data_IF_839839502633
#
_entry.id   IF_839839502633
#
_cell.length_a   1.000
_cell.length_b   1.000
_cell.length_c   1.000
_cell.angle_alpha   90.00
_cell.angle_beta   90.00
_cell.angle_gamma   90.00
#
_symmetry.space_group_name_H-M   'P 1'
#
loop_
_entity.id
_entity.type
_entity.pdbx_description
1 polymer ?
#
# COMPACT_ATOMS: atom_id res chain seq x y z
N UNK A 1 11.33 0.33 25.31
CA UNK A 1 12.44 -0.34 25.94
C UNK A 1 14.00 0.31 25.28
N UNK A 2 14.29 1.09 26.35
CA UNK A 2 15.15 2.49 26.57
C UNK A 2 16.28 2.18 26.67
N UNK A 3 16.92 2.96 25.54
CA UNK A 3 18.61 2.74 25.13
C UNK A 3 19.71 3.96 25.62
N UNK A 4 20.24 3.07 26.49
CA UNK A 4 21.05 4.07 27.42
C UNK A 4 22.53 4.09 27.45
N UNK A 5 23.31 4.94 26.39
CA UNK A 5 24.64 4.82 26.30
C UNK A 5 25.49 5.90 26.61
N UNK A 6 26.05 5.51 28.00
CA UNK A 6 27.79 5.79 28.30
C UNK A 6 28.58 7.27 27.61
N UNK A 7 28.93 7.88 28.20
CA UNK A 7 29.78 8.85 27.82
C UNK A 7 31.38 8.08 28.13
N UNK A 8 32.62 8.68 26.96
CA UNK A 8 33.92 8.64 27.16
C UNK A 8 34.46 9.70 26.54
N UNK A 9 35.03 10.38 27.71
CA UNK A 9 36.04 11.03 27.71
C UNK A 9 37.34 10.87 26.82
N UNK A 10 38.17 11.70 25.80
CA UNK A 10 39.71 11.12 25.47
C UNK A 10 39.73 12.42 24.60
N UNK A 11 40.82 13.18 24.15
CA UNK A 11 41.83 13.60 24.86
C UNK A 11 42.46 14.69 24.12
N UNK A 12 42.90 15.92 24.53
CA UNK A 12 43.64 17.23 24.32
C UNK A 12 45.40 16.82 24.13
N UNK A 13 45.96 16.41 23.13
CA UNK A 13 47.42 16.89 23.80
C UNK A 13 47.76 17.34 22.21
N UNK A 14 48.81 17.99 22.16
CA UNK A 14 49.68 18.63 21.42
C UNK A 14 50.41 20.03 21.85
N UNK A 15 51.82 19.43 22.43
CA UNK A 15 52.67 20.62 23.00
C UNK A 15 53.37 20.30 21.95
N UNK A 16 54.31 21.56 21.67
CA UNK A 16 55.52 21.56 20.93
C UNK A 16 55.80 23.50 21.18
N UNK A 17 57.06 23.31 21.94
CA UNK A 17 58.51 23.93 21.79
C UNK A 17 58.37 25.89 21.68
N UNK A 18 59.07 26.04 22.43
CA UNK A 18 59.62 27.43 22.41
C UNK A 18 60.81 27.93 21.47
N UNK A 19 60.71 28.86 20.57
CA UNK A 19 62.02 29.29 20.15
C UNK A 19 61.94 31.06 20.06
N UNK A 20 62.12 31.39 21.05
CA UNK A 20 62.94 33.20 20.74
C UNK A 20 63.49 33.02 19.84
N UNK A 21 63.30 34.52 18.82
CA UNK A 21 64.32 35.13 17.98
C UNK A 21 63.33 36.23 17.61
N UNK A 22 64.26 37.58 18.19
CA UNK A 22 63.58 38.92 17.91
C UNK A 22 63.89 39.45 16.18
N UNK A 23 62.21 40.15 15.56
CA UNK A 23 62.40 40.71 14.31
C UNK A 23 61.45 42.16 14.73
N UNK A 24 61.32 42.99 14.18
CA UNK A 24 60.62 44.64 14.78
C UNK A 24 59.05 43.82 14.22
N UNK A 25 58.36 44.18 14.99
CA UNK A 25 56.70 43.32 14.64
C UNK A 25 56.22 43.80 13.24
N UNK A 26 56.33 43.12 12.30
CA UNK A 26 54.98 43.58 11.14
C UNK A 26 53.59 44.13 11.78
N UNK A 27 53.41 45.50 11.52
CA UNK A 27 51.83 46.13 11.69
C UNK A 27 50.84 45.27 11.62
N UNK A 28 49.98 44.40 12.31
CA UNK A 28 49.25 43.85 11.98
C UNK A 28 48.24 44.24 10.80
N UNK A 29 48.24 42.92 9.55
CA UNK A 29 47.56 43.55 8.19
C UNK A 29 45.82 44.08 8.85
N UNK A 30 45.38 45.02 8.73
CA UNK A 30 44.32 45.85 9.38
C UNK A 30 43.50 44.70 9.19
N UNK A 31 42.35 44.45 10.04
CA UNK A 31 41.49 43.82 9.97
C UNK A 31 41.03 43.25 8.87
N UNK A 32 41.38 42.71 7.77
CA UNK A 32 40.85 42.15 6.71
C UNK A 32 39.28 41.33 6.86
N UNK A 33 38.46 42.67 7.30
CA UNK A 33 37.06 42.67 7.03
C UNK A 33 36.53 41.91 5.73
N UNK A 34 36.41 40.82 5.94
CA UNK A 34 36.05 39.77 4.86
C UNK A 34 34.99 40.35 4.46
N UNK A 35 34.51 40.98 3.46
CA UNK A 35 33.56 42.06 3.01
C UNK A 35 32.27 41.79 3.82
N UNK A 36 31.51 42.02 5.14
CA UNK A 36 30.13 41.57 5.24
C UNK A 36 29.22 41.25 4.07
N UNK A 37 29.64 42.21 3.29
CA UNK A 37 28.64 41.97 2.14
C UNK A 37 28.49 40.51 1.20
N UNK A 38 29.87 40.09 1.74
CA UNK A 38 30.00 38.70 0.35
C UNK A 38 29.72 37.97 1.34
N UNK A 39 30.19 37.81 2.82
CA UNK A 39 29.50 37.11 3.21
C UNK A 39 27.38 36.98 3.41
N UNK A 40 27.15 37.93 3.95
CA UNK A 40 25.79 37.76 3.19
C UNK A 40 24.91 36.94 2.32
N UNK A 41 25.98 37.92 0.80
CA UNK A 41 25.09 37.12 0.15
C UNK A 41 25.51 35.95 -0.61
N UNK A 42 26.79 34.90 -0.08
CA UNK A 42 26.46 33.59 0.14
C UNK A 42 25.88 32.69 1.08
N UNK A 43 25.38 33.60 2.56
CA UNK A 43 24.51 32.65 2.98
C UNK A 43 23.08 32.64 2.37
N UNK A 44 22.42 34.17 1.90
CA UNK A 44 21.45 34.42 1.07
C UNK A 44 21.79 32.92 0.44
N UNK A 45 22.78 32.77 -0.70
CA UNK A 45 22.50 31.99 -1.90
C UNK A 45 22.64 30.40 -1.02
N UNK A 46 23.36 30.10 -0.11
CA UNK A 46 23.22 28.63 0.79
C UNK A 46 21.72 28.30 1.02
N UNK A 47 21.17 29.42 1.74
CA UNK A 47 19.50 29.44 2.41
C UNK A 47 18.54 29.09 1.01
N UNK A 48 18.70 29.67 0.08
CA UNK A 48 17.95 29.37 -1.06
C UNK A 48 18.12 27.95 -1.85
N UNK A 49 19.43 27.35 -1.91
CA UNK A 49 20.14 26.22 -2.18
C UNK A 49 19.03 25.14 -1.45
N UNK A 50 19.09 25.14 0.07
CA UNK A 50 18.62 24.51 1.43
C UNK A 50 17.34 24.61 0.61
N UNK A 51 16.53 25.79 0.35
CA UNK A 51 15.24 26.02 0.40
C UNK A 51 14.35 25.47 -0.97
N UNK A 52 15.14 25.18 -1.77
CA UNK A 52 15.29 24.48 -2.96
C UNK A 52 15.02 23.03 -3.24
N UNK A 53 16.34 22.48 -2.78
CA UNK A 53 16.67 21.27 -1.87
C UNK A 53 15.34 20.53 -0.88
N UNK A 54 15.27 21.47 -0.14
CA UNK A 54 13.78 21.18 1.28
C UNK A 54 12.49 20.79 0.05
N UNK A 55 12.63 21.77 -0.86
CA UNK A 55 11.22 22.06 -1.96
C UNK A 55 11.32 20.51 -2.35
N UNK A 56 11.97 19.91 -3.32
CA UNK A 56 12.39 18.97 -4.31
C UNK A 56 12.24 17.92 -3.25
N UNK A 57 12.87 17.66 -2.25
CA UNK A 57 12.90 16.55 -1.13
C UNK A 57 10.88 16.67 -0.49
N UNK A 58 10.71 17.25 0.05
CA UNK A 58 8.95 17.36 -0.28
C UNK A 58 8.08 16.71 -0.92
N UNK A 59 8.66 17.38 -2.31
CA UNK A 59 7.56 16.81 -3.40
C UNK A 59 7.56 15.42 -3.79
N UNK A 60 9.36 15.32 -3.77
CA UNK A 60 9.46 13.55 -3.55
C UNK A 60 8.40 12.37 -2.60
N UNK A 61 8.65 13.19 -1.91
CA UNK A 61 7.87 12.41 -0.30
C UNK A 61 6.55 12.64 -0.54
N UNK A 62 5.82 13.71 -1.31
CA UNK A 62 4.27 13.44 -1.41
C UNK A 62 4.23 12.34 -3.20
N UNK A 63 5.08 12.73 -4.06
CA UNK A 63 5.30 11.84 -5.10
C UNK A 63 4.96 10.63 -4.60
N UNK A 64 5.75 9.91 -4.27
CA UNK A 64 5.94 8.52 -3.10
C UNK A 64 4.84 8.41 -2.55
N UNK A 65 4.13 8.96 -1.62
CA UNK A 65 2.88 8.84 -0.82
C UNK A 65 1.81 8.77 -1.68
N UNK A 66 2.01 9.47 -2.53
CA UNK A 66 0.76 9.96 -3.56
C UNK A 66 0.66 8.41 -4.65
N UNK A 67 1.94 7.77 -5.00
CA UNK A 67 1.77 6.81 -5.40
C UNK A 67 1.68 5.43 -4.44
N UNK A 68 2.07 5.72 -3.51
CA UNK A 68 1.82 4.34 -2.75
C UNK A 68 0.30 4.40 -2.01
N UNK A 69 -0.50 5.69 -2.35
CA UNK A 69 -1.96 5.44 -2.05
C UNK A 69 -2.79 4.89 -3.28
N UNK A 70 -2.12 5.14 -4.37
CA UNK A 70 -2.42 4.70 -5.70
C UNK A 70 -2.18 3.29 -5.74
N UNK A 71 -1.67 2.46 -5.28
CA UNK A 71 -0.82 1.04 -4.90
C UNK A 71 -2.34 0.59 -4.01
N UNK A 72 -2.26 1.25 -3.31
CA UNK A 72 -3.34 1.14 -1.70
C UNK A 72 -4.92 0.70 -2.71
N UNK A 73 -5.15 1.50 -3.17
CA UNK A 73 -6.43 2.01 -3.94
C UNK A 73 -6.88 1.05 -4.79
N UNK A 74 -5.42 0.61 -5.84
CA UNK A 74 -5.88 -0.67 -7.08
C UNK A 74 -6.10 -1.66 -6.01
N UNK A 75 -5.51 -1.89 -4.97
CA UNK A 75 -5.64 -3.48 -4.54
C UNK A 75 -6.87 -3.57 -3.57
N UNK A 76 -7.48 -2.22 -3.55
CA UNK A 76 -8.37 -2.33 -2.54
C UNK A 76 -9.63 -2.96 -3.23
N UNK A 77 -9.76 -1.80 -4.81
CA UNK A 77 -10.80 -1.84 -5.63
C UNK A 77 -10.24 -3.43 -6.38
N UNK A 78 -9.15 -4.31 -6.72
CA UNK A 78 -9.49 -5.35 -6.87
C UNK A 78 -9.57 -6.29 -5.73
N UNK A 79 -9.41 -6.20 -4.22
CA UNK A 79 -10.46 -6.97 -3.38
C UNK A 79 -11.83 -7.06 -3.42
N UNK A 80 -12.41 -5.64 -3.84
CA UNK A 80 -13.29 -5.81 -3.62
C UNK A 80 -14.48 -6.42 -4.73
N UNK A 81 -13.37 -6.29 -5.97
CA UNK A 81 -14.23 -7.26 -7.29
C UNK A 81 -14.47 -8.08 -6.80
N UNK A 82 -12.82 -9.13 -6.85
CA UNK A 82 -13.29 -10.41 -6.08
C UNK A 82 -13.88 -10.54 -5.10
N UNK A 83 -14.85 -10.25 -3.71
CA UNK A 83 -15.23 -10.67 -3.40
C UNK A 83 -16.89 -10.39 -3.89
N UNK A 84 -17.32 -9.65 -4.69
CA UNK A 84 -18.46 -9.35 -5.01
C UNK A 84 -18.72 -10.55 -6.23
N UNK A 85 -18.01 -11.36 -7.19
CA UNK A 85 -17.48 -12.25 -8.00
C UNK A 85 -17.92 -13.13 -7.11
N UNK A 86 -17.38 -14.09 -5.57
CA UNK A 86 -17.91 -14.67 -4.94
C UNK A 86 -18.90 -14.59 -4.26
N UNK A 87 -19.73 -13.38 -4.09
CA UNK A 87 -21.01 -13.28 -3.60
C UNK A 87 -21.84 -13.53 -4.63
N UNK A 88 -21.91 -13.06 -6.06
CA UNK A 88 -22.99 -13.61 -7.07
C UNK A 88 -22.34 -14.87 -7.78
N UNK A 89 -21.38 -15.97 -7.65
CA UNK A 89 -21.29 -17.28 -7.92
C UNK A 89 -21.79 -18.24 -6.24
N UNK A 90 -21.90 -17.30 -4.94
CA UNK A 90 -22.25 -18.02 -4.12
C UNK A 90 -24.20 -17.59 -3.88
N UNK A 91 -24.55 -16.84 -4.56
CA UNK A 91 -26.13 -16.46 -4.41
C UNK A 91 -27.44 -17.69 -4.53
N UNK A 92 -27.75 -17.70 -3.68
CA UNK A 92 -28.52 -19.25 -4.03
C UNK A 92 -29.64 -19.65 -4.88
N UNK A 93 -29.93 -20.49 -5.47
CA UNK A 93 -31.15 -20.83 -6.67
C UNK A 93 -32.08 -21.17 -6.07
N UNK A 94 -33.29 -20.89 -6.26
CA UNK A 94 -33.90 -21.60 -4.94
C UNK A 94 -35.57 -22.14 -6.02
N UNK A 95 -36.18 -22.89 -5.60
CA UNK A 95 -36.91 -24.00 -6.00
C UNK A 95 -38.25 -23.81 -5.74
N UNK A 96 -39.73 -24.42 -6.48
CA UNK A 96 -40.87 -24.44 -5.78
C UNK A 96 -40.92 -25.78 -5.03
N UNK A 97 -41.76 -25.86 -3.96
CA UNK A 97 -42.13 -27.20 -3.86
C UNK A 97 -42.33 -28.15 -4.85
N UNK A 98 -41.78 -29.64 -4.56
CA UNK A 98 -41.74 -30.81 -5.09
C UNK A 98 -40.65 -30.43 -6.76
N UNK A 99 -40.46 -29.42 -7.04
CA UNK A 99 -39.70 -29.04 -8.35
C UNK A 99 -38.70 -29.05 -8.36
N UNK A 100 -38.13 -29.02 -9.58
CA UNK A 100 -36.54 -29.24 -10.00
C UNK A 100 -36.59 -28.20 -11.39
N UNK A 101 -37.83 -27.23 -11.60
CA UNK A 101 -37.19 -26.31 -12.76
C UNK A 101 -36.88 -24.80 -12.46
N UNK A 102 -35.88 -24.40 -12.82
CA UNK A 102 -35.37 -23.15 -12.62
C UNK A 102 -36.22 -22.04 -12.66
N UNK A 103 -36.75 -21.24 -11.68
CA UNK A 103 -37.94 -20.05 -12.08
C UNK A 103 -37.53 -19.05 -12.72
N UNK A 104 -38.00 -18.48 -13.62
CA UNK A 104 -37.71 -17.00 -14.30
C UNK A 104 -36.67 -15.85 -13.84
N UNK A 105 -37.40 -15.71 -12.55
CA UNK A 105 -35.68 -14.73 -11.62
C UNK A 105 -35.12 -15.45 -11.44
N UNK A 106 -34.61 -16.73 -11.30
CA UNK A 106 -33.36 -17.61 -10.99
C UNK A 106 -32.21 -18.05 -12.03
N UNK A 107 -33.26 -17.69 -13.12
CA UNK A 107 -32.77 -17.73 -14.47
C UNK A 107 -31.60 -16.65 -14.91
N UNK A 108 -32.00 -15.37 -14.63
CA UNK A 108 -31.10 -14.35 -14.75
C UNK A 108 -29.63 -14.50 -14.06
N UNK A 109 -29.71 -14.88 -12.83
CA UNK A 109 -28.78 -14.90 -11.44
C UNK A 109 -28.30 -16.28 -12.59
N UNK A 110 -28.45 -17.37 -12.54
CA UNK A 110 -28.19 -17.86 -13.39
C UNK A 110 -26.37 -17.47 -14.99
N UNK A 111 -27.65 -16.98 -15.70
CA UNK A 111 -27.06 -15.88 -16.84
C UNK A 111 -25.32 -14.92 -15.92
N UNK A 112 -25.67 -14.46 -15.20
CA UNK A 112 -24.49 -14.03 -14.63
C UNK A 112 -23.15 -14.72 -14.14
N UNK A 113 -23.81 -16.01 -13.29
CA UNK A 113 -22.62 -16.83 -13.50
C UNK A 113 -22.23 -17.04 -14.66
N UNK A 114 -22.65 -17.67 -15.74
CA UNK A 114 -22.08 -18.25 -16.78
C UNK A 114 -21.15 -17.13 -17.22
N UNK A 115 -21.58 -15.68 -17.50
CA UNK A 115 -20.50 -14.80 -18.24
C UNK A 115 -19.58 -14.86 -16.89
N UNK A 116 -19.44 -14.48 -15.88
CA UNK A 116 -18.24 -15.05 -14.99
C UNK A 116 -17.02 -16.13 -15.66
N UNK A 117 -17.95 -17.37 -15.37
CA UNK A 117 -17.24 -18.91 -15.41
C UNK A 117 -16.59 -18.88 -16.90
N UNK A 118 -17.14 -18.61 -18.00
CA UNK A 118 -16.88 -17.89 -19.33
C UNK A 118 -15.38 -16.99 -19.48
N UNK A 119 -15.52 -15.88 -18.78
CA UNK A 119 -14.41 -14.83 -18.35
C UNK A 119 -13.48 -15.87 -17.24
N UNK A 120 -13.33 -16.26 -16.88
CA UNK A 120 -12.51 -17.08 -15.89
C UNK A 120 -12.27 -18.59 -16.34
N UNK A 121 -11.60 -19.05 -17.05
CA UNK A 121 -11.94 -20.56 -17.49
C UNK A 121 -11.01 -21.75 -16.49
N UNK A 122 -10.10 -21.07 -15.60
CA UNK A 122 -9.65 -21.97 -14.97
C UNK A 122 -10.35 -21.76 -13.31
N UNK A 123 -11.64 -21.56 -13.12
CA UNK A 123 -12.38 -21.25 -12.13
C UNK A 123 -13.30 -22.61 -11.65
N UNK A 124 -12.95 -23.07 -11.17
CA UNK A 124 -13.70 -24.67 -11.10
C UNK A 124 -15.03 -24.62 -9.48
N UNK A 125 -15.97 -24.61 -9.98
CA UNK A 125 -17.62 -24.32 -8.77
C UNK A 125 -17.47 -26.02 -8.64
N UNK A 126 -18.74 -26.29 -7.47
CA UNK A 126 -19.29 -27.51 -7.27
C UNK A 126 -21.00 -26.77 -7.05
N UNK A 127 -21.70 -27.82 -7.70
CA UNK A 127 -23.01 -27.25 -8.25
C UNK A 127 -23.67 -28.61 -7.23
N UNK A 128 -24.43 -28.25 -5.46
CA UNK A 128 -25.21 -28.63 -4.81
C UNK A 128 -26.79 -28.69 -4.63
N UNK A 129 -27.44 -29.79 -5.15
CA UNK A 129 -29.01 -29.27 -4.89
C UNK A 129 -29.27 -29.47 -3.81
N UNK A 130 -30.09 -29.38 -2.52
CA UNK A 130 -30.56 -29.75 -1.42
C UNK A 130 -32.61 -29.83 -1.56
N UNK A 131 -32.86 -30.28 -0.55
CA UNK A 131 -33.86 -30.03 -0.38
C UNK A 131 -34.60 -29.93 1.08
N UNK A 132 -36.17 -29.26 1.12
CA UNK A 132 -36.45 -29.47 2.75
C UNK A 132 -36.51 -30.84 3.44
N UNK A 133 -37.23 -30.43 4.41
CA UNK A 133 -37.01 -32.37 5.40
C UNK A 133 -38.40 -32.87 4.71
N UNK A 134 -39.24 -32.83 4.22
CA UNK A 134 -40.36 -33.36 3.87
C UNK A 134 -39.92 -34.39 2.86
N UNK A 135 -40.92 -35.48 2.97
CA UNK A 135 -40.61 -36.72 2.13
C UNK A 135 -39.09 -37.75 2.63
N UNK A 136 -39.15 -38.86 2.11
CA UNK A 136 -38.00 -39.93 2.24
C UNK A 136 -36.55 -39.28 2.33
N UNK A 137 -35.86 -39.48 2.41
CA UNK A 137 -34.54 -39.60 2.24
C UNK A 137 -34.14 -39.91 1.31
N UNK A 138 -34.06 -40.64 0.59
CA UNK A 138 -33.96 -41.68 -1.24
C UNK A 138 -34.61 -40.07 -1.87
N UNK A 139 -35.68 -40.21 -1.68
CA UNK A 139 -36.45 -39.35 -2.40
C UNK A 139 -36.07 -37.72 -2.59
N UNK A 140 -35.11 -37.48 -1.49
CA UNK A 140 -34.71 -35.94 -1.38
C UNK A 140 -33.60 -36.01 -2.20
N UNK A 141 -32.54 -36.95 -2.10
CA UNK A 141 -31.17 -37.25 -2.29
C UNK A 141 -31.68 -37.31 -3.86
N UNK A 142 -32.64 -37.82 -4.50
CA UNK A 142 -32.71 -37.98 -5.97
C UNK A 142 -33.40 -36.51 -6.99
N UNK A 143 -34.07 -35.44 -5.83
CA UNK A 143 -34.89 -34.18 -6.18
C UNK A 143 -33.35 -33.25 -6.39
N UNK A 144 -32.46 -33.67 -4.56
CA UNK A 144 -31.55 -32.94 -4.91
C UNK A 144 -30.50 -32.61 -5.97
N UNK A 145 -30.42 -34.33 -6.27
CA UNK A 145 -29.52 -34.56 -7.80
C UNK A 145 -29.80 -33.46 -9.07
N UNK A 146 -31.39 -33.83 -8.77
CA UNK A 146 -32.68 -33.39 -10.19
C UNK A 146 -31.99 -31.57 -10.00
N UNK A 147 -32.32 -31.11 -9.09
CA UNK A 147 -31.99 -29.44 -8.86
C UNK A 147 -30.41 -29.10 -9.08
N UNK A 148 -29.76 -29.56 -9.04
CA UNK A 148 -27.99 -29.79 -9.43
C UNK A 148 -28.01 -29.90 -11.12
N UNK A 149 -28.53 -30.65 -11.41
CA UNK A 149 -28.50 -31.13 -13.00
C UNK A 149 -29.20 -29.66 -13.85
N UNK A 150 -29.95 -29.42 -12.86
CA UNK A 150 -31.23 -28.19 -13.80
C UNK A 150 -29.99 -26.56 -13.54
N UNK A 151 -29.43 -26.81 -12.67
CA UNK A 151 -28.78 -25.44 -12.89
C UNK A 151 -27.32 -25.38 -12.86
#
# INVERSE_FOLDING_TARGET
MKRLSLLLLSGLAVAAVAACGGGPKPEPPGPVTANTDSIAEAQRLEAERQAREAAAAKEREEAERRRQQQIADSLAALGKSTEAVRALLGTMIHFDYDKAIIRGGDASVLDQKVAILQANPGLRIRISGHCDERGSDEYNLALGNRRATAA
#
